data_IF_748176441726
#
_entry.id   IF_748176441726
#
_cell.length_a   1.000
_cell.length_b   1.000
_cell.length_c   1.000
_cell.angle_alpha   90.00
_cell.angle_beta   90.00
_cell.angle_gamma   90.00
#
_symmetry.space_group_name_H-M   'P 1'
#
loop_
_entity.id
_entity.type
_entity.pdbx_description
1 polymer ?
#
# COMPACT_ATOMS: atom_id res chain seq x y z
N UNK A 1 15.70 35.09 -38.82
CA UNK A 1 15.70 34.90 -40.43
C UNK A 1 16.81 35.07 -40.18
N UNK A 2 17.95 33.98 -40.64
CA UNK A 2 17.46 32.62 -40.41
C UNK A 2 19.04 32.25 -40.08
N UNK A 3 19.47 31.35 -39.30
CA UNK A 3 20.51 30.87 -38.70
C UNK A 3 21.03 29.29 -39.26
N UNK A 4 20.65 29.04 -40.61
CA UNK A 4 21.00 27.65 -41.08
C UNK A 4 22.51 27.67 -41.27
N UNK A 5 23.41 26.98 -41.27
CA UNK A 5 24.46 26.54 -41.19
C UNK A 5 25.65 25.76 -40.57
N UNK A 6 24.61 24.66 -40.00
CA UNK A 6 25.09 23.51 -39.52
C UNK A 6 25.35 22.48 -40.40
N UNK A 7 26.18 22.52 -41.26
CA UNK A 7 26.77 21.51 -41.85
C UNK A 7 26.58 19.86 -42.27
N UNK A 8 25.41 20.02 -43.01
CA UNK A 8 25.33 18.49 -43.84
C UNK A 8 25.88 18.20 -44.88
N UNK A 9 27.24 17.37 -44.99
CA UNK A 9 28.12 16.56 -45.50
C UNK A 9 29.20 15.87 -44.99
N UNK A 10 28.97 14.69 -44.10
CA UNK A 10 30.11 14.07 -43.91
C UNK A 10 29.43 12.23 -43.62
N UNK A 11 28.58 12.04 -44.90
CA UNK A 11 28.45 10.76 -45.53
C UNK A 11 29.46 10.05 -45.78
N UNK A 12 30.58 9.11 -44.46
CA UNK A 12 31.55 8.35 -45.31
C UNK A 12 31.07 7.19 -45.83
N UNK A 13 30.82 6.81 -47.26
CA UNK A 13 30.90 5.42 -47.23
C UNK A 13 31.65 4.18 -46.75
N UNK A 14 31.44 3.26 -46.12
CA UNK A 14 32.54 2.74 -45.35
C UNK A 14 33.16 2.64 -43.80
N UNK A 15 32.57 2.14 -42.95
CA UNK A 15 33.20 1.56 -41.89
C UNK A 15 32.55 1.08 -40.55
N UNK A 16 32.15 -0.09 -40.32
CA UNK A 16 32.20 -0.59 -39.12
C UNK A 16 30.74 -0.16 -38.22
N UNK A 17 29.86 -1.08 -38.28
CA UNK A 17 28.65 -1.60 -37.35
C UNK A 17 29.67 -2.14 -36.31
N UNK A 18 29.49 -1.94 -35.25
CA UNK A 18 30.14 -2.27 -33.96
C UNK A 18 28.97 -3.53 -33.55
N UNK A 19 29.65 -4.54 -33.39
CA UNK A 19 29.04 -5.80 -33.65
C UNK A 19 28.90 -6.21 -31.95
N UNK A 20 27.47 -6.00 -31.45
CA UNK A 20 27.01 -6.37 -30.22
C UNK A 20 26.80 -7.17 -29.65
N UNK A 21 27.35 -8.49 -30.06
CA UNK A 21 27.47 -10.10 -29.91
C UNK A 21 27.83 -10.81 -29.42
N UNK A 22 28.91 -10.37 -28.60
CA UNK A 22 29.51 -11.70 -28.00
C UNK A 22 30.36 -11.35 -26.42
N UNK A 23 30.12 -10.48 -25.28
CA UNK A 23 30.66 -9.67 -24.39
C UNK A 23 29.63 -9.44 -23.21
N UNK A 24 28.30 -9.88 -23.22
CA UNK A 24 28.10 -9.57 -22.05
C UNK A 24 27.80 -11.16 -22.14
N UNK A 25 28.35 -12.17 -21.17
CA UNK A 25 28.19 -12.96 -20.15
C UNK A 25 27.62 -12.60 -18.99
N UNK A 26 26.37 -12.25 -18.97
CA UNK A 26 25.05 -12.69 -18.62
C UNK A 26 25.58 -13.24 -16.92
N UNK A 27 26.08 -12.49 -16.06
CA UNK A 27 25.85 -13.10 -14.99
C UNK A 27 24.61 -13.47 -14.25
N UNK A 28 24.46 -14.43 -14.62
CA UNK A 28 22.91 -14.97 -14.51
C UNK A 28 22.89 -14.83 -12.43
N UNK A 29 22.30 -14.26 -12.41
CA UNK A 29 21.47 -13.36 -11.12
C UNK A 29 20.48 -14.86 -10.92
N UNK A 30 20.93 -15.77 -9.94
CA UNK A 30 19.46 -16.46 -9.95
C UNK A 30 18.50 -16.29 -9.75
N UNK A 31 17.82 -16.50 -10.72
CA UNK A 31 16.33 -16.53 -10.85
C UNK A 31 15.61 -15.80 -9.80
N UNK A 32 15.25 -15.29 -9.00
CA UNK A 32 14.29 -15.11 -8.14
C UNK A 32 13.27 -16.09 -8.41
N UNK A 33 13.45 -17.08 -8.23
CA UNK A 33 11.85 -17.76 -8.16
C UNK A 33 10.51 -16.87 -7.35
N UNK A 34 10.48 -16.36 -8.19
CA UNK A 34 8.90 -15.45 -7.76
C UNK A 34 8.27 -16.67 -8.46
N UNK A 35 8.18 -17.90 -7.35
CA UNK A 35 6.99 -18.75 -6.45
C UNK A 35 5.82 -17.46 -6.49
N UNK A 36 5.51 -16.91 -7.39
CA UNK A 36 4.62 -15.21 -7.15
C UNK A 36 3.59 -16.41 -6.68
N UNK A 37 2.82 -16.16 -5.48
CA UNK A 37 2.62 -16.44 -4.36
C UNK A 37 1.00 -16.02 -5.14
N UNK A 38 0.81 -17.01 -5.76
CA UNK A 38 -0.57 -16.57 -6.77
C UNK A 38 -1.98 -16.66 -5.78
N UNK A 39 -1.64 -15.79 -4.88
CA UNK A 39 -3.58 -15.35 -4.12
C UNK A 39 -4.23 -15.12 -4.13
N UNK A 40 -4.93 -16.51 -4.80
CA UNK A 40 -6.48 -16.47 -5.10
C UNK A 40 -6.88 -15.36 -4.54
N UNK A 41 -7.14 -13.81 -5.27
CA UNK A 41 -7.83 -13.35 -4.71
C UNK A 41 -9.14 -13.33 -4.40
N UNK A 42 -9.46 -14.13 -3.05
CA UNK A 42 -10.50 -14.53 -2.70
C UNK A 42 -11.56 -13.42 -1.59
N UNK A 43 -10.80 -12.95 -1.19
CA UNK A 43 -11.34 -11.63 -0.10
C UNK A 43 -12.52 -10.99 -0.60
N UNK A 44 -13.29 -11.27 -0.44
CA UNK A 44 -14.46 -11.03 -1.01
C UNK A 44 -15.13 -9.87 0.41
N UNK A 45 -15.91 -8.87 -0.24
CA UNK A 45 -16.33 -7.46 0.84
C UNK A 45 -16.57 -8.46 2.51
N UNK A 46 -17.05 -9.73 2.62
CA UNK A 46 -17.51 -10.05 3.65
C UNK A 46 -16.25 -10.87 4.02
N UNK A 47 -14.68 -11.14 3.87
CA UNK A 47 -13.90 -11.56 3.93
C UNK A 47 -13.06 -10.69 4.87
N UNK A 48 -13.35 -9.32 4.06
CA UNK A 48 -12.22 -8.33 4.20
C UNK A 48 -12.97 -7.56 5.43
N UNK A 49 -14.08 -7.58 5.97
CA UNK A 49 -15.24 -7.15 6.72
C UNK A 49 -15.16 -7.94 7.96
N UNK A 50 -15.12 -9.35 7.65
CA UNK A 50 -14.90 -9.85 8.75
C UNK A 50 -13.12 -9.99 9.74
N UNK A 51 -12.64 -9.87 8.80
CA UNK A 51 -10.77 -9.30 9.33
C UNK A 51 -10.54 -8.57 9.73
N UNK A 52 -11.30 -6.91 9.35
CA UNK A 52 -11.40 -5.89 10.58
C UNK A 52 -11.91 -5.89 11.68
N UNK A 53 -12.95 -6.44 11.30
CA UNK A 53 -13.83 -6.89 12.73
C UNK A 53 -13.00 -7.72 13.72
N UNK A 54 -12.70 -9.16 13.20
CA UNK A 54 -11.94 -9.86 13.98
C UNK A 54 -10.25 -9.15 14.73
N UNK A 55 -9.81 -8.33 13.75
CA UNK A 55 -8.76 -7.52 14.49
C UNK A 55 -9.10 -6.28 15.33
N UNK A 56 -10.24 -5.59 14.85
CA UNK A 56 -10.40 -4.73 16.30
C UNK A 56 -10.96 -5.60 17.58
N UNK A 57 -11.74 -6.76 17.57
CA UNK A 57 -12.11 -7.67 18.71
C UNK A 57 -11.34 -7.84 19.25
N UNK A 58 -10.05 -8.07 18.38
CA UNK A 58 -8.71 -8.69 19.27
C UNK A 58 -8.27 -8.14 20.69
N UNK A 59 -7.08 -7.45 20.68
CA UNK A 59 -6.45 -6.81 22.07
C UNK A 59 -7.43 -5.77 22.61
N UNK A 60 -8.16 -5.05 21.93
CA UNK A 60 -9.12 -3.86 22.31
C UNK A 60 -10.12 -4.09 23.06
N UNK A 61 -10.56 -5.30 22.88
CA UNK A 61 -11.95 -5.07 24.02
C UNK A 61 -11.49 -5.92 25.34
N UNK A 62 -10.44 -6.48 25.94
CA UNK A 62 -9.71 -7.03 27.17
C UNK A 62 -9.14 -6.01 27.78
N UNK A 63 -8.64 -4.89 27.30
CA UNK A 63 -8.28 -3.78 27.64
C UNK A 63 -8.83 -2.77 27.85
N UNK A 64 -10.05 -2.66 27.32
CA UNK A 64 -10.79 -1.00 27.08
C UNK A 64 -11.60 -0.92 28.42
N UNK A 65 -12.63 -2.22 28.72
CA UNK A 65 -13.42 -1.96 29.66
C UNK A 65 -12.72 -2.51 31.54
N UNK A 66 -11.35 -2.99 31.15
CA UNK A 66 -11.01 -2.95 33.01
C UNK A 66 -10.03 -1.78 33.23
N UNK A 67 -9.61 -1.10 31.79
CA UNK A 67 -8.98 0.30 31.72
C UNK A 67 -10.13 1.52 32.32
N UNK A 68 -11.10 1.64 31.52
CA UNK A 68 -11.74 3.07 32.22
C UNK A 68 -12.71 2.59 33.57
N UNK A 69 -13.08 1.38 33.56
CA UNK A 69 -13.87 1.11 35.02
C UNK A 69 -12.72 1.68 36.44
N UNK A 70 -11.74 1.50 36.08
CA UNK A 70 -10.39 1.66 37.12
C UNK A 70 -10.50 3.24 37.58
N UNK A 71 -10.16 3.78 36.55
CA UNK A 71 -10.04 5.56 36.22
C UNK A 71 -11.59 6.19 36.55
N UNK A 72 -12.45 5.56 36.49
CA UNK A 72 -13.68 6.04 36.66
C UNK A 72 -14.31 5.98 37.67
N UNK A 73 -13.68 5.37 38.73
CA UNK A 73 -13.97 4.83 40.26
C UNK A 73 -14.92 3.91 40.39
N UNK A 74 -15.24 2.74 39.69
CA UNK A 74 -16.47 2.36 39.75
C UNK A 74 -17.68 2.42 39.05
N UNK A 75 -17.86 4.12 38.73
CA UNK A 75 -18.68 4.56 37.91
C UNK A 75 -19.20 4.09 36.52
N UNK A 76 -20.04 3.26 36.67
CA UNK A 76 -20.27 2.32 34.88
C UNK A 76 -20.87 3.60 33.64
N UNK A 77 -21.59 4.14 34.36
CA UNK A 77 -22.18 5.49 33.63
C UNK A 77 -21.21 6.44 32.94
N UNK A 78 -20.18 6.85 33.46
CA UNK A 78 -19.08 7.84 33.62
C UNK A 78 -18.64 6.99 32.23
N UNK A 79 -18.36 5.61 32.25
CA UNK A 79 -17.38 4.60 31.50
C UNK A 79 -17.66 4.63 30.41
N UNK A 80 -19.25 3.89 30.05
CA UNK A 80 -19.78 4.20 28.87
C UNK A 80 -19.95 5.81 27.83
N UNK A 81 -20.11 6.22 28.75
CA UNK A 81 -20.38 7.54 28.04
C UNK A 81 -18.99 8.11 27.41
N UNK A 82 -17.54 8.18 28.01
CA UNK A 82 -16.59 8.49 27.32
C UNK A 82 -15.73 6.62 26.26
N UNK A 83 -16.11 6.08 26.75
CA UNK A 83 -16.25 4.62 25.65
C UNK A 83 -17.10 5.29 24.11
N UNK A 84 -18.34 5.18 24.26
CA UNK A 84 -19.08 6.07 23.21
C UNK A 84 -18.73 7.10 22.63
N UNK A 85 -18.19 8.35 23.37
CA UNK A 85 -17.42 9.80 22.64
C UNK A 85 -16.62 8.85 22.45
N UNK A 86 -15.28 8.15 22.10
CA UNK A 86 -14.11 7.75 21.76
C UNK A 86 -14.43 7.00 20.92
N UNK A 87 -15.88 5.90 20.51
CA UNK A 87 -16.40 5.28 19.22
C UNK A 87 -16.86 6.26 18.66
N UNK A 88 -17.48 7.45 18.75
CA UNK A 88 -17.83 8.45 17.72
C UNK A 88 -16.86 9.20 17.17
N UNK A 89 -15.82 9.77 18.11
CA UNK A 89 -14.56 10.11 17.36
C UNK A 89 -13.48 9.41 16.89
N UNK A 90 -13.73 7.84 16.47
CA UNK A 90 -13.06 6.88 15.77
C UNK A 90 -13.89 6.80 14.42
N UNK A 91 -14.84 7.09 14.50
CA UNK A 91 -15.52 6.56 13.52
C UNK A 91 -15.78 7.77 12.27
N UNK A 92 -15.65 9.07 13.02
CA UNK A 92 -15.35 10.34 12.03
C UNK A 92 -14.10 10.30 11.69
N UNK A 93 -13.06 9.26 12.20
CA UNK A 93 -11.64 9.29 11.42
C UNK A 93 -11.80 8.58 10.72
N UNK A 94 -12.47 7.24 10.62
CA UNK A 94 -12.66 6.13 9.55
C UNK A 94 -13.65 7.07 8.50
N UNK A 95 -14.48 7.74 8.72
CA UNK A 95 -14.99 8.40 7.63
C UNK A 95 -14.21 9.15 6.62
N UNK A 96 -13.51 9.99 7.53
CA UNK A 96 -12.21 10.82 6.68
C UNK A 96 -11.31 9.87 5.75
N UNK A 97 -10.82 8.51 6.00
CA UNK A 97 -10.63 7.69 5.64
C UNK A 97 -11.19 7.00 4.68
N UNK A 98 -12.41 6.86 4.48
CA UNK A 98 -13.02 6.07 3.67
C UNK A 98 -13.13 6.78 2.16
N UNK A 99 -13.22 8.23 2.86
CA UNK A 99 -13.11 9.33 1.63
C UNK A 99 -11.89 9.27 0.74
N UNK A 100 -10.68 9.08 1.72
CA UNK A 100 -9.67 8.56 0.80
C UNK A 100 -9.25 7.88 0.45
N UNK A 101 -9.62 6.83 0.85
CA UNK A 101 -9.67 5.14 0.26
C UNK A 101 -10.40 5.13 -0.88
N UNK A 102 -11.60 6.03 -1.37
CA UNK A 102 -12.39 5.97 -2.53
C UNK A 102 -11.55 6.64 -3.69
N UNK A 103 -10.75 7.49 -3.36
CA UNK A 103 -9.75 8.58 -4.27
C UNK A 103 -8.91 8.33 -4.60
N UNK A 104 -8.31 7.28 -3.91
CA UNK A 104 -7.33 6.70 -4.89
C UNK A 104 -7.93 4.93 -4.18
N UNK A 105 -8.04 4.01 -5.50
CA UNK A 105 -8.65 2.87 -5.79
C UNK A 105 -7.01 2.02 -6.10
N UNK A 106 -6.17 2.80 -5.65
CA UNK A 106 -4.64 1.50 -6.42
C UNK A 106 -4.78 0.51 -4.77
N UNK A 107 -5.03 -0.68 -5.70
CA UNK A 107 -4.34 -1.74 -4.90
C UNK A 107 -2.77 -1.65 -5.33
N UNK A 108 -2.39 -1.10 -4.08
CA UNK A 108 -0.97 -1.03 -3.55
C UNK A 108 -0.19 -2.30 -3.19
N UNK A 109 -0.11 -3.04 -4.05
CA UNK A 109 1.01 -4.26 -3.96
C UNK A 109 2.07 -3.17 -4.40
N UNK A 110 3.40 -2.48 -3.36
CA UNK A 110 4.48 -2.27 -4.00
C UNK A 110 4.64 -2.72 -5.22
N UNK A 111 4.89 -1.43 -5.63
CA UNK A 111 5.61 -1.83 -7.42
C UNK A 111 7.13 -1.15 -6.78
N UNK A 112 7.89 -3.23 -7.15
CA UNK A 112 9.55 -2.65 -6.83
C UNK A 112 9.84 -2.32 -7.39
#
# INVERSE_FOLDING_TARGET
>A
MENRAFQQDDYIPGSVTPNYGKSVEVISLPERRDDAVNLKRTVGLFGSIALIVGTMIGSGIFVSPGGILRNTGQNVWLSLLIWAGCGILSIFGAITYIELSTVIPASGGEYP
#
